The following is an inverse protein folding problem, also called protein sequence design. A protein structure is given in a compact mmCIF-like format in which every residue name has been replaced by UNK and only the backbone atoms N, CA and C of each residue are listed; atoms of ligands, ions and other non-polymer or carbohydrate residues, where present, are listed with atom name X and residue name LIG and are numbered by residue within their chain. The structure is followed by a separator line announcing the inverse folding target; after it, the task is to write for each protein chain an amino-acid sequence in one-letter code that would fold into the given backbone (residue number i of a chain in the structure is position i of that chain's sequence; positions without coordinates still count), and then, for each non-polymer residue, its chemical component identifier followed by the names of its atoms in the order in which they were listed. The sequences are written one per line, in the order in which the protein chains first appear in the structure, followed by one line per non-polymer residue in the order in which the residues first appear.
data_IF_089254361347
#
_entry.id   IF_089254361347
#
_cell.length_a   1.000
_cell.length_b   1.000
_cell.length_c   1.000
_cell.angle_alpha   90.00
_cell.angle_beta   90.00
_cell.angle_gamma   90.00
#
_symmetry.space_group_name_H-M   'P 1'
#
loop_
_entity.id
_entity.type
_entity.pdbx_description
1 polymer ?
#
# COMPACT_ATOMS: atom_id res chain seq x y z
N UNK A 1 -14.69 3.97 42.14
CA UNK A 1 -15.91 2.59 41.84
C UNK A 1 -15.65 2.21 39.98
N UNK A 2 -16.01 3.29 39.10
CA UNK A 2 -15.90 2.82 37.86
C UNK A 2 -14.80 2.42 36.83
N UNK A 3 -13.29 2.91 37.54
CA UNK A 3 -12.43 2.24 36.66
C UNK A 3 -12.05 0.75 37.33
N UNK A 4 -12.54 0.24 38.04
CA UNK A 4 -12.01 -1.10 39.01
C UNK A 4 -13.14 -1.86 37.93
N UNK A 5 -14.49 -1.90 37.50
CA UNK A 5 -15.16 -2.76 37.24
C UNK A 5 -14.67 -2.45 35.26
N UNK A 6 -14.24 -1.68 35.15
CA UNK A 6 -13.53 -1.71 33.54
C UNK A 6 -12.73 -2.33 33.32
N UNK A 7 -11.76 -2.53 34.47
CA UNK A 7 -10.88 -3.27 34.14
C UNK A 7 -10.69 -4.47 34.70
N UNK A 8 -11.83 -5.00 35.19
CA UNK A 8 -12.13 -6.56 35.57
C UNK A 8 -12.80 -7.18 34.01
N UNK A 9 -13.73 -6.44 33.57
CA UNK A 9 -13.95 -6.34 32.10
C UNK A 9 -13.38 -6.69 31.08
N UNK A 10 -11.97 -5.96 30.99
CA UNK A 10 -11.20 -5.61 29.96
C UNK A 10 -10.12 -7.28 30.57
N UNK A 11 -9.75 -7.84 31.48
CA UNK A 11 -8.91 -8.71 32.36
C UNK A 11 -9.92 -9.69 31.77
N UNK A 12 -11.16 -10.54 31.91
CA UNK A 12 -11.89 -11.30 31.38
C UNK A 12 -12.00 -11.19 29.85
N UNK A 13 -12.19 -10.01 29.39
CA UNK A 13 -12.37 -10.08 27.56
C UNK A 13 -11.03 -10.84 27.41
N UNK A 14 -9.63 -10.03 27.35
CA UNK A 14 -7.88 -10.55 27.53
C UNK A 14 -7.98 -12.12 27.23
N UNK A 15 -8.25 -12.88 28.72
CA UNK A 15 -8.38 -13.67 28.85
C UNK A 15 -9.10 -15.31 28.19
N UNK A 16 -10.19 -14.34 27.57
CA UNK A 16 -11.21 -15.43 26.49
C UNK A 16 -10.37 -15.17 25.21
N UNK A 17 -9.82 -13.87 24.88
CA UNK A 17 -9.02 -14.08 24.03
C UNK A 17 -7.56 -14.89 23.40
N UNK A 18 -6.86 -14.69 24.85
CA UNK A 18 -6.07 -15.69 24.17
C UNK A 18 -6.37 -17.01 24.62
N UNK A 19 -6.96 -17.61 24.88
CA UNK A 19 -7.59 -18.64 24.70
C UNK A 19 -8.11 -19.05 23.02
N UNK A 20 -8.75 -18.16 22.56
CA UNK A 20 -9.43 -18.53 21.29
C UNK A 20 -8.40 -18.21 20.21
N UNK A 21 -7.28 -17.29 20.08
CA UNK A 21 -5.94 -16.88 19.58
C UNK A 21 -5.04 -17.53 19.16
N UNK A 22 -4.78 -18.48 18.32
CA UNK A 22 -3.44 -19.01 18.04
C UNK A 22 -2.32 -18.16 18.38
N UNK A 23 -1.17 -18.82 19.64
CA UNK A 23 -0.46 -18.13 20.08
C UNK A 23 0.88 -17.22 19.50
N UNK A 24 1.03 -17.57 18.18
CA UNK A 24 1.65 -16.55 17.11
C UNK A 24 1.11 -15.50 16.78
N UNK A 25 -0.32 -15.60 16.47
CA UNK A 25 -1.08 -14.42 16.30
C UNK A 25 -1.18 -13.46 18.01
N UNK A 26 -1.63 -13.66 18.76
CA UNK A 26 -2.10 -13.02 20.14
C UNK A 26 -0.44 -12.50 20.20
N UNK A 27 0.68 -13.03 20.09
CA UNK A 27 1.84 -12.67 20.46
C UNK A 27 2.21 -11.21 19.65
N UNK A 28 1.45 -10.75 17.96
CA UNK A 28 1.73 -10.01 17.44
C UNK A 28 0.81 -8.96 17.62
N UNK A 29 -0.49 -9.23 18.08
CA UNK A 29 -1.70 -8.35 18.52
C UNK A 29 -1.78 -7.58 19.45
N UNK A 30 -1.20 -8.50 20.62
CA UNK A 30 -2.17 -8.38 22.34
C UNK A 30 -0.97 -7.34 23.25
N UNK A 31 0.39 -6.95 22.04
CA UNK A 31 0.97 -5.70 22.51
C UNK A 31 0.38 -4.51 21.95
N UNK A 32 -0.05 -4.72 20.89
CA UNK A 32 -1.04 -3.30 19.81
C UNK A 32 -2.50 -2.99 20.85
N UNK A 33 -3.01 -3.80 21.23
CA UNK A 33 -4.36 -4.23 21.76
C UNK A 33 -3.82 -3.15 23.22
N UNK A 34 -2.84 -4.05 24.09
CA UNK A 34 -3.01 -3.50 25.81
C UNK A 34 -2.34 -2.45 25.43
N UNK A 35 -1.51 -1.90 24.87
CA UNK A 35 -0.46 -0.89 24.79
C UNK A 35 -1.17 0.41 24.04
N UNK A 36 -2.09 0.32 22.99
CA UNK A 36 -2.60 1.45 22.29
C UNK A 36 -3.84 1.66 22.24
N UNK A 37 -4.65 0.24 21.95
CA UNK A 37 -6.26 0.56 21.64
C UNK A 37 -7.06 0.80 23.14
N UNK A 38 -6.63 -0.14 24.11
CA UNK A 38 -7.58 -0.73 25.30
C UNK A 38 -7.21 0.64 26.04
N UNK A 39 -6.06 1.36 26.35
CA UNK A 39 -6.13 2.25 27.26
C UNK A 39 -6.84 3.66 26.59
N UNK A 40 -7.32 3.69 25.04
CA UNK A 40 -7.90 4.90 24.36
C UNK A 40 -9.36 4.20 24.95
N UNK A 41 -9.88 3.35 24.67
CA UNK A 41 -11.01 3.13 24.68
C UNK A 41 -11.74 3.25 26.20
N UNK A 42 -10.65 2.95 27.54
CA UNK A 42 -10.93 3.06 29.16
C UNK A 42 -10.65 4.52 28.68
N UNK A 43 -10.57 5.59 28.45
CA UNK A 43 -10.22 6.83 28.62
C UNK A 43 -11.20 7.62 27.70
N UNK A 44 -12.00 6.69 26.58
CA UNK A 44 -13.36 7.30 26.07
C UNK A 44 -13.96 7.41 26.72
N UNK A 45 -14.41 6.21 27.59
CA UNK A 45 -15.19 5.33 28.47
C UNK A 45 -15.38 6.46 29.68
N UNK A 46 -14.83 6.55 30.44
CA UNK A 46 -14.43 7.42 31.50
C UNK A 46 -14.79 9.23 31.40
N UNK A 47 -14.29 9.32 30.04
CA UNK A 47 -14.77 10.91 29.35
C UNK A 47 -16.60 10.83 29.30
N UNK A 48 -16.76 9.79 28.70
CA UNK A 48 -18.18 9.62 28.05
C UNK A 48 -19.23 9.13 29.12
N UNK A 49 -18.97 8.66 30.46
CA UNK A 49 -19.22 8.09 31.62
C UNK A 49 -19.90 6.53 30.79
N UNK A 50 -19.03 5.99 30.34
CA UNK A 50 -20.45 5.06 29.71
C UNK A 50 -20.34 3.53 30.58
N UNK A 51 -21.14 3.37 30.62
CA UNK A 51 -21.93 2.10 31.43
C UNK A 51 -21.06 0.62 30.78
N UNK A 52 -20.60 0.47 32.05
CA UNK A 52 -19.76 -1.19 31.95
C UNK A 52 -20.12 -2.31 30.71
N UNK A 53 -21.16 -2.79 30.46
CA UNK A 53 -21.87 -3.31 29.41
C UNK A 53 -21.49 -2.61 28.26
N UNK A 54 -21.80 -1.44 27.99
CA UNK A 54 -21.60 -1.05 26.71
C UNK A 54 -20.13 -0.78 26.57
N UNK A 55 -19.73 -0.72 27.56
CA UNK A 55 -17.73 -0.39 27.36
C UNK A 55 -17.47 -2.33 27.03
N UNK A 56 -17.93 -3.13 27.78
CA UNK A 56 -17.28 -5.02 27.75
C UNK A 56 -17.96 -4.96 25.37
N UNK A 57 -19.00 -4.61 25.05
CA UNK A 57 -19.28 -4.49 24.02
C UNK A 57 -18.76 -3.83 22.80
N UNK A 58 -17.92 -2.51 23.08
CA UNK A 58 -17.18 -1.72 22.57
C UNK A 58 -15.73 -2.78 22.51
N UNK A 59 -15.12 -3.09 23.58
CA UNK A 59 -13.62 -3.41 23.34
C UNK A 59 -13.50 -4.82 23.10
N UNK A 60 -15.24 -5.70 23.09
CA UNK A 60 -15.43 -6.99 22.02
C UNK A 60 -15.23 -6.62 21.03
N UNK A 61 -15.97 -5.69 20.37
CA UNK A 61 -15.95 -5.48 19.18
C UNK A 61 -14.67 -4.50 18.33
N UNK A 62 -14.01 -4.09 19.47
CA UNK A 62 -12.39 -3.27 19.06
C UNK A 62 -11.67 -4.66 19.00
N UNK A 63 -11.78 -5.61 19.65
CA UNK A 63 -10.69 -6.71 19.63
C UNK A 63 -10.93 -7.64 18.20
N UNK A 64 -12.06 -7.60 17.69
CA UNK A 64 -12.55 -7.91 16.30
C UNK A 64 -11.77 -7.69 15.35
N UNK A 65 -12.05 -6.16 15.34
CA UNK A 65 -12.01 -5.27 14.40
C UNK A 65 -10.04 -5.28 14.13
N UNK A 66 -9.41 -5.15 15.12
CA UNK A 66 -8.64 -5.65 15.56
C UNK A 66 -7.26 -7.12 14.78
N UNK A 67 -8.35 -7.82 15.15
CA UNK A 67 -7.90 -8.93 14.25
C UNK A 67 -8.34 -9.00 12.54
N UNK A 68 -9.61 -8.60 12.50
CA UNK A 68 -9.76 -8.48 11.03
C UNK A 68 -8.76 -7.51 9.99
N UNK A 69 -8.18 -6.51 10.65
CA UNK A 69 -6.85 -5.70 10.43
C UNK A 69 -5.99 -6.37 10.24
N UNK A 70 -5.46 -7.24 11.01
CA UNK A 70 -4.26 -7.83 11.10
C UNK A 70 -4.54 -8.54 9.64
N UNK A 71 -5.36 -9.73 9.92
CA UNK A 71 -5.52 -10.69 8.85
C UNK A 71 -5.86 -10.03 7.18
N UNK A 72 -6.15 -8.82 7.74
CA UNK A 72 -6.46 -7.80 5.97
C UNK A 72 -5.14 -7.30 5.72
N UNK A 73 -3.91 -7.28 6.40
CA UNK A 73 -2.92 -7.00 6.15
C UNK A 73 -2.16 -7.87 5.75
N UNK A 74 -1.94 -8.89 6.28
CA UNK A 74 -1.06 -10.40 6.55
C UNK A 74 -2.01 -11.39 5.53
N UNK A 75 -2.70 -11.23 4.21
CA UNK A 75 -3.35 -12.77 3.97
C UNK A 75 -2.60 -13.50 3.75
N UNK A 76 -1.37 -13.72 3.37
CA UNK A 76 -0.33 -14.37 3.36
C UNK A 76 -0.07 -15.38 4.94
N UNK A 77 -0.18 -14.98 5.54
CA UNK A 77 -0.24 -15.72 7.30
C UNK A 77 -0.75 -17.60 7.24
N UNK A 78 -1.68 -17.03 6.68
CA UNK A 78 -2.74 -18.69 7.08
C UNK A 78 -2.33 -19.33 5.36
N UNK A 79 -0.99 -18.97 4.45
CA UNK A 79 -0.91 -19.97 3.11
C UNK A 79 -0.23 -21.06 4.07
N UNK A 80 -0.48 -22.45 4.60
CA UNK A 80 0.05 -23.43 4.89
C UNK A 80 1.29 -23.74 4.54
N UNK A 81 1.47 -23.11 3.37
CA UNK A 81 3.60 -23.30 2.35
C UNK A 81 4.24 -22.19 2.46
N UNK A 82 4.05 -21.26 2.79
CA UNK A 82 4.61 -20.29 3.45
C UNK A 82 5.59 -20.76 4.33
N UNK A 83 6.85 -20.95 3.88
CA UNK A 83 7.74 -21.77 4.15
C UNK A 83 8.31 -20.21 5.94
N UNK A 84 8.45 -20.97 7.01
CA UNK A 84 8.93 -20.46 8.11
C UNK A 84 9.34 -18.69 8.43
N UNK A 85 9.84 -18.54 7.12
CA UNK A 85 10.51 -17.62 6.88
C UNK A 85 10.08 -16.37 6.38
N UNK A 86 8.81 -16.52 6.20
CA UNK A 86 7.29 -15.59 5.34
C UNK A 86 6.39 -15.28 6.44
N UNK A 87 6.61 -15.68 7.58
CA UNK A 87 5.72 -15.42 8.14
C UNK A 87 5.10 -13.60 9.03
N UNK A 88 4.24 -13.17 9.57
CA UNK A 88 4.22 -12.13 10.10
C UNK A 88 5.15 -11.57 11.03
N UNK A 89 6.10 -10.14 10.97
CA UNK A 89 7.23 -10.12 12.24
C UNK A 89 6.28 -9.24 13.20
N UNK A 90 5.55 -8.22 12.80
CA UNK A 90 4.86 -7.23 13.54
C UNK A 90 3.58 -7.21 12.99
N UNK A 91 2.45 -6.27 13.96
CA UNK A 91 1.37 -6.35 14.08
C UNK A 91 1.26 -5.26 12.26
N UNK A 92 1.60 -4.31 12.42
CA UNK A 92 1.75 -3.05 11.55
C UNK A 92 2.81 -1.56 12.08
N UNK A 93 3.44 -0.73 11.06
CA UNK A 93 4.56 -0.81 11.47
C UNK A 93 4.83 0.05 9.94
N UNK A 94 4.93 1.56 10.03
CA UNK A 94 4.79 2.28 8.81
C UNK A 94 6.17 2.13 7.84
N UNK A 95 5.46 1.78 6.95
CA UNK A 95 6.44 0.61 6.22
C UNK A 95 7.58 1.75 5.15
N UNK A 96 8.54 1.09 5.05
CA UNK A 96 9.59 1.74 3.69
C UNK A 96 9.37 1.68 2.65
N UNK A 97 8.54 2.10 1.92
CA UNK A 97 7.93 1.99 0.28
C UNK A 97 9.03 1.96 -0.47
N UNK A 98 9.03 0.60 -0.68
CA UNK A 98 10.27 0.53 -1.87
C UNK A 98 9.53 0.41 -3.63
N UNK A 99 9.34 0.65 -4.40
CA UNK A 99 8.62 0.37 -5.39
C UNK A 99 9.36 -1.05 -6.32
N UNK A 100 10.57 -1.16 -6.17
CA UNK A 100 10.95 -2.75 -6.82
C UNK A 100 10.43 -3.75 -6.26
N UNK A 101 9.79 -3.93 -4.89
CA UNK A 101 9.37 -4.66 -4.00
C UNK A 101 7.71 -4.50 -3.55
N UNK A 102 7.34 -4.04 -4.65
CA UNK A 102 6.21 -3.45 -4.77
C UNK A 102 5.01 -5.14 -5.25
N UNK A 103 4.22 -5.31 -4.44
CA UNK A 103 3.27 -6.58 -4.14
C UNK A 103 4.36 -7.63 -3.92
N UNK A 104 5.26 -7.55 -3.01
CA UNK A 104 6.23 -8.44 -2.87
C UNK A 104 5.93 -9.48 -1.64
N UNK A 105 5.24 -10.77 -1.31
CA UNK A 105 4.82 -11.22 -0.43
C UNK A 105 6.11 -11.77 0.40
N UNK A 106 7.15 -12.10 0.14
CA UNK A 106 7.75 -12.31 1.16
C UNK A 106 8.23 -10.97 2.38
N UNK A 107 8.13 -9.91 1.91
CA UNK A 107 7.99 -8.61 2.64
C UNK A 107 7.44 -9.00 4.31
N UNK A 108 6.64 -10.11 4.29
CA UNK A 108 5.62 -10.90 5.53
C UNK A 108 4.60 -9.60 5.85
N UNK A 109 3.50 -9.30 4.97
CA UNK A 109 2.33 -8.01 4.70
C UNK A 109 2.37 -9.03 2.92
N UNK A 110 1.37 -8.99 2.90
CA UNK A 110 -0.04 -9.24 2.02
C UNK A 110 -1.45 -8.66 1.96
N UNK A 111 -1.91 -7.34 1.18
CA UNK A 111 -2.79 -6.76 1.49
C UNK A 111 -3.86 -7.31 0.70
N UNK A 112 -4.63 -7.92 1.58
CA UNK A 112 -6.31 -8.29 1.20
C UNK A 112 -7.05 -6.38 1.09
N UNK A 113 -7.02 -6.01 0.25
CA UNK A 113 -7.71 -4.50 -0.16
C UNK A 113 -9.58 -4.59 0.39
N UNK A 114 -9.82 -5.56 -0.08
CA UNK A 114 -11.43 -5.72 0.09
C UNK A 114 -11.67 -6.14 1.14
N UNK A 115 -11.02 -6.92 2.06
CA UNK A 115 -10.77 -7.01 3.59
C UNK A 115 -11.00 -5.93 4.55
N UNK A 116 -9.74 -5.51 4.28
CA UNK A 116 -9.06 -4.00 5.09
C UNK A 116 -9.97 -2.58 4.55
N UNK A 117 -10.61 -2.48 3.47
CA UNK A 117 -11.80 -1.64 3.18
C UNK A 117 -13.08 -1.71 4.17
N UNK A 118 -13.32 -3.44 4.36
CA UNK A 118 -14.54 -3.69 5.17
C UNK A 118 -14.50 -3.36 6.70
N UNK A 119 -13.00 -3.98 7.01
CA UNK A 119 -12.97 -3.72 8.53
C UNK A 119 -12.94 -1.82 8.58
N UNK A 120 -12.57 -0.84 7.82
CA UNK A 120 -12.88 0.48 7.67
C UNK A 120 -14.19 0.99 8.02
N UNK A 121 -14.81 0.46 6.82
CA UNK A 121 -16.54 0.82 7.29
C UNK A 121 -16.99 0.33 8.11
N UNK A 122 -16.37 -0.79 9.16
CA UNK A 122 -16.87 -1.29 10.04
C UNK A 122 -16.48 -0.49 10.67
N UNK A 123 -15.31 -0.28 11.25
CA UNK A 123 -14.92 0.97 12.08
C UNK A 123 -15.35 2.11 12.02
N UNK A 124 -15.80 2.64 11.28
CA UNK A 124 -16.37 3.84 10.80
C UNK A 124 -17.96 3.71 11.40
N UNK A 125 -18.57 3.20 10.81
CA UNK A 125 -20.37 2.74 11.30
C UNK A 125 -19.92 2.67 12.89
N UNK A 126 -19.08 2.30 13.39
CA UNK A 126 -19.06 2.54 15.68
C UNK A 126 -18.30 3.92 16.38
N UNK A 127 -18.68 4.95 16.18
CA UNK A 127 -18.22 5.92 16.99
C UNK A 127 -17.93 5.82 18.36
N UNK A 128 -18.20 4.73 19.57
CA UNK A 128 -18.18 4.64 20.64
C UNK A 128 -16.69 3.40 21.00
N UNK A 129 -16.02 3.14 19.93
CA UNK A 129 -14.53 2.36 19.55
C UNK A 129 -13.33 3.36 19.22
N UNK A 130 -13.81 4.52 18.64
CA UNK A 130 -12.51 4.97 17.94
C UNK A 130 -11.65 5.89 18.79
N UNK A 131 -10.27 5.71 18.21
CA UNK A 131 -9.40 5.90 18.79
C UNK A 131 -8.35 6.06 17.62
N UNK A 132 -7.43 7.45 18.02
CA UNK A 132 -5.97 7.65 17.59
C UNK A 132 -5.54 6.78 16.75
N UNK A 133 -5.15 5.70 17.41
CA UNK A 133 -3.84 4.56 16.74
C UNK A 133 -4.92 3.77 16.12
N UNK A 134 -6.15 3.33 15.88
CA UNK A 134 -7.02 3.04 14.99
C UNK A 134 -7.13 3.59 13.85
N UNK A 135 -7.69 4.87 13.76
CA UNK A 135 -7.54 5.91 12.54
C UNK A 135 -6.40 6.23 11.64
N UNK A 136 -5.10 5.83 12.73
CA UNK A 136 -4.22 5.94 12.01
C UNK A 136 -3.35 4.77 11.35
N UNK A 137 -4.10 3.81 11.66
CA UNK A 137 -3.63 2.60 11.13
C UNK A 137 -4.44 1.95 10.29
N UNK A 138 -5.48 2.63 10.00
CA UNK A 138 -6.14 2.32 9.00
C UNK A 138 -6.10 3.13 7.90
N UNK A 139 -5.42 4.21 8.42
CA UNK A 139 -5.07 5.53 7.00
C UNK A 139 -4.14 4.97 6.81
N UNK A 140 -3.12 4.88 7.53
CA UNK A 140 -1.57 4.62 6.85
C UNK A 140 -1.57 2.62 6.06
N UNK A 141 -2.17 2.35 6.60
CA UNK A 141 -2.68 0.11 5.62
C UNK A 141 -3.26 0.70 4.47
N UNK A 142 -4.22 1.69 4.57
CA UNK A 142 -5.35 2.16 3.44
C UNK A 142 -4.48 2.94 2.07
N UNK A 143 -3.60 3.73 2.59
CA UNK A 143 -2.54 4.82 1.99
C UNK A 143 -1.67 3.88 1.49
N UNK A 144 -1.07 2.69 2.24
CA UNK A 144 0.15 1.58 1.74
C UNK A 144 -0.66 1.12 0.93
N UNK A 145 -1.73 0.86 1.03
CA UNK A 145 -2.44 -0.70 0.15
C UNK A 145 -2.13 -0.17 -1.34
N UNK A 146 -2.76 1.10 -1.98
CA UNK A 146 -2.75 1.79 -2.70
C UNK A 146 -1.66 2.32 -3.50
N UNK A 147 -0.49 2.90 -3.01
CA UNK A 147 0.76 3.00 -3.14
C UNK A 147 1.58 1.74 -3.47
N UNK A 148 1.25 0.53 -2.67
CA UNK A 148 1.75 -0.97 -3.35
C UNK A 148 1.69 -1.53 -4.89
N UNK A 149 -0.08 -0.85 -4.69
CA UNK A 149 -1.07 -1.81 -5.99
C UNK A 149 -0.09 -0.57 -6.66
N UNK A 150 -0.22 0.38 -6.44
CA UNK A 150 0.20 1.68 -7.98
C UNK A 150 1.35 1.43 -8.38
N UNK A 151 2.88 1.17 -7.01
CA UNK A 151 3.96 1.02 -7.54
C UNK A 151 4.23 -0.10 -8.86
N UNK A 152 3.80 -1.66 -8.00
CA UNK A 152 3.49 -2.82 -9.01
C UNK A 152 3.04 -2.37 -10.30
N UNK A 153 1.75 -1.54 -10.28
CA UNK A 153 0.74 -1.24 -11.50
C UNK A 153 2.64 -0.53 -12.72
N UNK A 154 2.97 0.62 -11.86
CA UNK A 154 4.34 1.23 -12.56
C UNK A 154 5.43 0.94 -13.37
N UNK A 155 5.89 -0.33 -12.61
CA UNK A 155 7.42 -1.34 -12.66
C UNK A 155 6.59 -2.21 -13.53
N UNK A 156 5.54 -2.97 -13.75
CA UNK A 156 5.15 -3.70 -14.55
C UNK A 156 4.24 -3.66 -16.11
N UNK A 157 3.83 -2.10 -15.83
CA UNK A 157 3.37 -1.42 -17.32
C UNK A 157 4.46 -0.47 -17.84
N UNK A 158 5.70 -0.39 -17.12
CA UNK A 158 6.27 0.76 -17.51
C UNK A 158 6.09 2.59 -17.67
N UNK A 159 5.45 2.53 -16.49
CA UNK A 159 4.00 3.62 -16.96
C UNK A 159 3.38 4.01 -17.72
N UNK A 160 2.60 2.59 -18.21
CA UNK A 160 1.47 2.52 -19.41
C UNK A 160 2.05 2.54 -20.66
N UNK A 161 3.40 2.19 -21.10
CA UNK A 161 4.30 1.94 -22.32
C UNK A 161 4.60 0.24 -22.55
N UNK A 162 3.93 -0.35 -21.61
CA UNK A 162 4.20 -1.68 -21.99
C UNK A 162 4.94 -2.75 -21.11
N UNK A 163 4.83 -4.11 -20.94
CA UNK A 163 5.55 -4.99 -19.40
C UNK A 163 7.08 -4.75 -19.25
N UNK A 164 7.58 -4.69 -18.38
CA UNK A 164 8.94 -4.43 -17.80
C UNK A 164 9.34 -5.86 -17.49
N UNK A 165 9.75 -6.64 -18.22
CA UNK A 165 10.25 -8.42 -18.09
C UNK A 165 11.73 -8.05 -17.08
N UNK A 166 12.31 -6.51 -17.40
CA UNK A 166 13.60 -6.85 -16.27
C UNK A 166 12.97 -6.21 -14.97
N UNK A 167 12.42 -5.85 -14.25
CA UNK A 167 11.31 -6.12 -13.28
C UNK A 167 10.84 -7.33 -12.30
N UNK A 168 10.02 -8.16 -13.50
CA UNK A 168 9.26 -9.94 -12.80
C UNK A 168 10.70 -11.01 -12.72
N UNK A 169 11.99 -10.44 -13.80
CA UNK A 169 13.12 -10.97 -13.54
C UNK A 169 13.90 -10.85 -12.70
N UNK A 170 13.86 -9.59 -11.92
CA UNK A 170 14.85 -8.81 -10.94
C UNK A 170 14.37 -9.55 -9.55
N UNK A 171 13.58 -9.97 -9.23
CA UNK A 171 12.91 -10.35 -7.78
C UNK A 171 12.94 -9.49 -6.85
N UNK A 172 12.92 -7.99 -7.09
CA UNK A 172 13.00 -7.12 -6.45
C UNK A 172 14.59 -6.28 -6.02
N UNK A 173 15.59 -6.81 -6.34
CA UNK A 173 16.65 -6.79 -5.85
C UNK A 173 17.31 -5.72 -7.15
N UNK A 174 17.97 -4.15 -7.01
CA UNK A 174 17.86 -3.12 -7.78
C UNK A 174 19.31 -3.87 -8.06
N UNK A 175 20.44 -4.13 -7.96
CA UNK A 175 21.53 -4.51 -8.96
C UNK A 175 20.71 -5.27 -10.17
N UNK A 176 20.27 -6.74 -9.94
CA UNK A 176 19.80 -7.22 -10.56
C UNK A 176 18.94 -6.70 -11.89
N UNK A 177 17.90 -5.85 -11.44
CA UNK A 177 17.33 -4.56 -12.26
C UNK A 177 17.92 -4.11 -12.98
N UNK A 178 18.68 -3.23 -12.29
CA UNK A 178 19.42 -2.46 -13.21
C UNK A 178 20.29 -2.69 -14.63
N UNK A 179 20.80 -4.34 -14.07
CA UNK A 179 21.71 -4.88 -15.18
C UNK A 179 20.73 -5.51 -16.44
N UNK A 180 19.82 -6.19 -15.90
CA UNK A 180 19.08 -6.45 -16.84
C UNK A 180 18.35 -5.35 -17.45
N UNK A 181 17.69 -4.00 -17.34
CA UNK A 181 17.16 -2.90 -17.85
C UNK A 181 18.45 -2.75 -18.67
N UNK A 182 19.99 -2.42 -18.25
CA UNK A 182 20.47 -1.92 -19.40
C UNK A 182 20.45 -3.08 -20.51
N UNK A 183 20.86 -4.12 -20.10
CA UNK A 183 20.92 -5.26 -21.40
C UNK A 183 19.44 -5.33 -22.07
N UNK A 184 18.53 -5.25 -21.39
CA UNK A 184 17.11 -5.60 -22.62
C UNK A 184 17.21 -4.15 -23.53
N UNK A 185 18.00 -3.15 -22.49
CA UNK A 185 17.73 -1.31 -23.39
C UNK A 185 18.45 -2.04 -24.84
N UNK A 186 19.72 -2.54 -24.25
CA UNK A 186 21.18 -2.51 -25.34
C UNK A 186 20.58 -3.41 -26.53
N UNK A 187 19.79 -4.48 -26.32
CA UNK A 187 19.45 -5.58 -26.83
C UNK A 187 18.20 -5.07 -27.65
N UNK A 188 17.07 -4.57 -27.02
CA UNK A 188 16.35 -3.66 -28.08
C UNK A 188 16.44 -3.10 -28.52
N UNK A 189 17.20 -2.10 -28.85
CA UNK A 189 18.10 -1.11 -29.56
C UNK A 189 19.28 -1.78 -30.90
N UNK A 190 19.22 -2.56 -30.34
CA UNK A 190 20.01 -3.42 -31.67
C UNK A 190 18.68 -4.37 -32.47
N UNK A 191 18.17 -4.85 -32.21
CA UNK A 191 17.10 -5.90 -33.02
C UNK A 191 16.12 -4.59 -33.37
N UNK A 192 16.19 -3.52 -32.49
CA UNK A 192 14.96 -2.41 -33.36
C UNK A 192 15.64 -1.41 -34.12
N UNK A 193 17.00 -0.90 -34.76
CA UNK A 193 17.44 -0.30 -34.93
C UNK A 193 18.54 -0.62 -35.83
N UNK A 194 19.57 -1.43 -35.32
CA UNK A 194 20.59 -2.22 -36.15
C UNK A 194 20.40 -3.40 -37.22
N UNK A 195 19.84 -4.19 -36.51
CA UNK A 195 19.47 -5.78 -37.25
C UNK A 195 18.23 -5.41 -38.53
N UNK A 196 17.01 -4.41 -38.44
CA UNK A 196 16.72 -3.97 -39.92
C UNK A 196 17.43 -3.90 -40.90
N UNK A 197 18.34 -2.67 -40.70
CA UNK A 197 18.89 -2.13 -41.79
C UNK A 197 19.92 -3.21 -42.20
N UNK A 198 20.78 -3.62 -41.76
CA UNK A 198 21.70 -4.88 -41.71
C UNK A 198 21.26 -5.95 -42.99
N UNK A 199 19.82 -6.60 -42.54
CA UNK A 199 18.91 -7.25 -42.80
C UNK A 199 18.51 -6.98 -44.20
N UNK A 200 17.76 -5.79 -44.22
CA UNK A 200 17.93 -5.21 -45.76
C UNK A 200 18.96 -4.80 -46.24
N UNK A 201 19.83 -4.58 -45.92
CA UNK A 201 21.08 -4.42 -47.02
C UNK A 201 21.57 -6.10 -47.73
N UNK A 202 21.61 -6.73 -46.50
CA UNK A 202 21.89 -8.02 -46.88
C UNK A 202 21.31 -8.64 -47.82
N UNK A 203 19.60 -8.32 -47.64
CA UNK A 203 18.85 -9.47 -48.57
C UNK A 203 19.06 -8.84 -50.01
N UNK A 204 19.33 -7.13 -50.14
CA UNK A 204 19.24 -6.52 -51.98
C UNK A 204 20.55 -7.05 -52.08
N UNK A 205 21.71 -7.39 -51.33
CA UNK A 205 22.82 -7.78 -51.86
C UNK A 205 22.63 -9.44 -52.57
N UNK A 206 22.14 -9.63 -51.85
CA UNK A 206 22.03 -11.32 -52.48
C UNK A 206 20.73 -11.96 -53.69
N UNK A 207 20.04 -10.49 -53.75
CA UNK A 207 19.07 -10.51 -55.10
C UNK A 207 17.79 -10.39 -55.37
N UNK A 208 17.50 -10.27 -53.32
CA UNK A 208 15.83 -10.79 -53.27
C UNK A 208 15.42 -9.13 -52.57
N UNK A 209 15.45 -8.40 -53.99
CA UNK A 209 15.22 -6.92 -53.49
C UNK A 209 13.74 -6.63 -53.12
N UNK A 210 12.88 -7.04 -53.43
CA UNK A 210 11.52 -7.60 -53.00
C UNK A 210 11.24 -7.22 -51.36
N UNK A 211 12.02 -8.19 -51.13
CA UNK A 211 12.08 -8.57 -49.27
C UNK A 211 12.70 -7.79 -48.38
N UNK A 212 14.07 -7.13 -49.32
CA UNK A 212 15.04 -6.16 -48.49
C UNK A 212 14.50 -4.93 -48.63
N UNK A 213 13.57 -4.47 -49.78
CA UNK A 213 12.43 -3.27 -49.07
C UNK A 213 11.38 -3.44 -48.88
N UNK A 214 10.87 -4.65 -48.44
CA UNK A 214 9.46 -4.71 -47.71
C UNK A 214 10.52 -4.34 -46.14
N UNK A 215 11.18 -4.89 -45.64
CA UNK A 215 11.88 -5.12 -44.61
C UNK A 215 11.97 -3.63 -44.37
N UNK A 216 12.91 -2.81 -44.85
CA UNK A 216 13.22 -1.46 -44.81
C UNK A 216 12.04 -0.72 -45.02
N UNK A 217 10.93 -0.60 -45.58
CA UNK A 217 9.65 0.16 -45.32
C UNK A 217 9.07 -0.63 -44.12
N UNK A 218 8.79 -1.31 -43.56
CA UNK A 218 8.51 -2.02 -42.41
C UNK A 218 9.14 -1.15 -41.12
N UNK A 219 10.61 -1.40 -41.62
CA UNK A 219 11.30 -0.45 -40.36
C UNK A 219 10.93 0.43 -40.39
N UNK A 220 11.22 1.96 -41.11
CA UNK A 220 10.81 3.19 -41.20
C UNK A 220 9.57 3.40 -40.66
N UNK A 221 8.39 2.48 -41.35
CA UNK A 221 7.03 2.95 -40.41
C UNK A 221 6.81 2.70 -39.25
N UNK A 222 7.83 1.24 -38.71
CA UNK A 222 7.64 1.46 -36.98
C UNK A 222 8.41 2.20 -36.41
N UNK A 223 9.44 2.98 -36.80
CA UNK A 223 10.25 3.78 -36.33
C UNK A 223 9.47 5.23 -36.60
N UNK A 224 8.98 5.49 -37.34
CA UNK A 224 7.95 6.91 -37.57
C UNK A 224 6.62 6.52 -36.74
N UNK A 225 6.34 5.67 -36.37
CA UNK A 225 4.81 5.24 -35.19
C UNK A 225 5.57 5.96 -33.83
N UNK A 226 6.65 5.20 -33.81
CA UNK A 226 7.29 5.51 -32.53
C UNK A 226 7.62 6.93 -32.21
N UNK A 227 8.68 7.51 -32.74
CA UNK A 227 7.98 8.89 -33.09
C UNK A 227 6.75 9.64 -32.52
N UNK A 228 5.82 9.16 -33.47
CA UNK A 228 4.63 9.68 -33.83
C UNK A 228 4.27 9.68 -32.27
N UNK A 229 3.95 8.17 -31.45
CA UNK A 229 3.77 8.26 -30.32
C UNK A 229 4.30 8.21 -29.17
N UNK A 230 5.76 9.14 -28.96
CA UNK A 230 6.75 9.39 -28.61
C UNK A 230 5.75 10.65 -27.37
N UNK A 231 5.66 12.03 -28.17
CA UNK A 231 4.98 13.10 -27.13
C UNK A 231 3.28 12.67 -26.05
N UNK A 232 2.80 11.33 -26.51
CA UNK A 232 1.94 10.77 -25.71
C UNK A 232 2.23 10.08 -24.84
N UNK A 233 3.58 9.18 -24.90
CA UNK A 233 4.21 7.89 -24.05
C UNK A 233 4.89 9.07 -23.14
N UNK A 234 5.31 10.08 -23.01
CA UNK A 234 6.36 11.09 -22.54
C UNK A 234 5.16 11.72 -21.55
N UNK A 235 4.10 11.96 -22.21
CA UNK A 235 2.57 12.23 -21.42
C UNK A 235 2.36 11.71 -20.08
N UNK A 236 2.18 10.35 -20.48
CA UNK A 236 2.00 9.46 -19.52
C UNK A 236 2.60 8.81 -19.17
N UNK A 237 3.73 9.35 -18.45
CA UNK A 237 5.06 8.65 -17.98
C UNK A 237 5.23 10.05 -16.99
N UNK A 238 5.40 11.27 -17.05
CA UNK A 238 5.28 12.65 -16.58
C UNK A 238 3.50 12.54 -15.67
N UNK A 239 2.68 12.17 -16.27
CA UNK A 239 1.21 12.04 -15.08
C UNK A 239 1.66 10.81 -14.16
N UNK A 240 1.89 9.62 -14.79
CA UNK A 240 2.33 8.49 -13.80
C UNK A 240 3.24 9.12 -12.23
N UNK A 241 4.72 9.49 -12.64
CA UNK A 241 5.07 9.99 -11.84
C UNK A 241 4.75 10.97 -11.21
N UNK A 242 4.35 12.24 -11.46
CA UNK A 242 3.33 12.92 -10.82
C UNK A 242 2.08 12.06 -9.41
N UNK A 243 1.41 11.64 -9.80
CA UNK A 243 0.92 10.64 -9.49
C UNK A 243 1.66 9.71 -8.22
N UNK A 244 2.61 9.05 -8.50
CA UNK A 244 3.27 8.71 -7.84
C UNK A 244 3.73 9.28 -6.84
N UNK A 245 4.61 10.49 -7.09
CA UNK A 245 5.15 11.55 -5.73
C UNK A 245 3.77 11.87 -5.00
N UNK A 246 2.72 12.30 -5.38
CA UNK A 246 1.62 12.77 -4.69
C UNK A 246 1.11 11.45 -3.58
N UNK A 247 1.25 10.42 -3.79
CA UNK A 247 1.00 9.26 -2.91
C UNK A 247 2.51 8.96 -2.29
N UNK A 248 3.35 9.00 -2.62
CA UNK A 248 4.58 9.48 -1.45
C UNK A 248 4.53 10.32 -0.51
N UNK A 249 4.31 11.67 -1.10
CA UNK A 249 4.46 12.61 -0.32
C UNK A 249 3.14 12.64 0.64
N UNK A 250 2.00 11.84 0.58
CA UNK A 250 0.86 11.66 0.96
C UNK A 250 1.12 10.44 2.49
N UNK A 251 2.51 9.68 2.09
CA UNK A 251 2.07 8.35 2.67
C UNK A 251 3.33 8.97 3.63
N UNK A 252 4.23 9.46 3.24
CA UNK A 252 5.45 10.06 4.23
C UNK A 252 5.02 11.15 5.33
N UNK A 253 4.21 11.88 5.00
CA UNK A 253 3.07 12.30 5.97
C UNK A 253 2.98 11.38 7.44
N UNK A 254 2.12 10.38 6.91
CA UNK A 254 2.13 9.43 7.89
C UNK A 254 3.07 8.80 8.88
N UNK A 255 4.32 8.48 8.45
CA UNK A 255 5.33 8.13 8.75
C UNK A 255 5.89 9.20 10.11
N UNK A 256 5.11 10.46 10.20
CA UNK A 256 5.55 11.32 11.44
C UNK A 256 5.16 10.81 12.35
N UNK A 257 5.79 11.45 13.60
CA UNK A 257 5.32 11.06 14.67
C UNK A 257 4.30 12.11 15.19
N UNK A 258 4.49 13.26 14.45
CA UNK A 258 3.37 14.19 15.13
C UNK A 258 2.83 14.55 13.99
N UNK A 259 1.62 14.06 13.41
CA UNK A 259 0.79 14.61 12.21
C UNK A 259 0.50 16.08 11.90
N UNK A 260 0.20 16.67 11.08
CA UNK A 260 -0.96 17.82 10.97
C UNK A 260 -2.06 17.56 10.25
N UNK A 261 -2.88 17.34 10.41
CA UNK A 261 -4.42 16.95 10.00
C UNK A 261 -4.54 17.97 8.88
N UNK A 262 -4.25 18.94 8.64
CA UNK A 262 -4.53 20.27 7.80
C UNK A 262 -3.58 20.29 6.51
N UNK A 263 -2.37 19.88 7.04
CA UNK A 263 -1.54 18.94 6.10
C UNK A 263 -1.32 18.22 5.00
N UNK A 264 -2.08 17.13 6.04
CA UNK A 264 -2.60 16.10 5.37
C UNK A 264 -4.08 15.91 4.56
N UNK A 265 -4.87 16.80 4.99
CA UNK A 265 -5.99 17.04 4.14
C UNK A 265 -5.25 17.77 2.76
N UNK A 266 -4.38 18.65 2.83
CA UNK A 266 -4.41 19.51 1.61
C UNK A 266 -3.74 18.46 1.11
N UNK A 267 -2.84 17.60 1.36
CA UNK A 267 -1.66 17.02 0.39
C UNK A 267 -2.90 15.87 -0.33
N UNK A 268 -3.77 15.05 0.93
CA UNK A 268 -4.50 14.40 -0.13
C UNK A 268 -5.67 14.88 -1.22
N UNK A 269 -6.10 16.22 -0.97
CA UNK A 269 -6.69 16.94 -2.06
C UNK A 269 -6.02 17.22 -2.56
N UNK A 270 -4.67 17.44 -3.00
CA UNK A 270 -3.62 17.39 -4.39
C UNK A 270 -3.39 16.27 -4.87
N UNK A 271 -3.39 15.27 -3.93
CA UNK A 271 -3.74 13.88 -4.86
C UNK A 271 -4.76 13.59 -5.40
N UNK A 272 -5.80 13.67 -4.80
CA UNK A 272 -6.93 13.33 -5.71
C UNK A 272 -7.23 14.86 -6.65
N UNK A 273 -6.79 15.81 -6.96
CA UNK A 273 -6.73 16.75 -8.06
C UNK A 273 -5.35 16.19 -8.95
N UNK A 274 -4.51 15.43 -8.97
CA UNK A 274 -3.86 14.60 -9.72
C UNK A 274 -4.49 13.75 -10.56
N UNK A 275 -5.55 13.21 -9.97
CA UNK A 275 -6.18 11.99 -9.90
C UNK A 275 -6.04 10.67 -9.92
N UNK A 276 -5.21 10.75 -8.13
CA UNK A 276 -5.25 9.57 -6.83
C UNK A 276 -6.99 9.45 -6.69
N UNK A 277 -6.95 7.99 -6.70
CA UNK A 277 -8.18 7.29 -6.26
C UNK A 277 -8.11 6.50 -4.65
N UNK A 278 -8.65 7.40 -3.81
CA UNK A 278 -8.82 6.73 -2.77
C UNK A 278 -10.18 6.55 -2.06
N UNK A 279 -10.07 5.36 -0.92
CA UNK A 279 -11.03 5.37 -0.08
C UNK A 279 -11.83 6.16 0.01
N UNK A 280 -13.22 6.65 0.38
CA UNK A 280 -13.91 7.76 1.13
C UNK A 280 -13.76 7.18 2.66
N UNK A 281 -12.91 6.60 3.45
CA UNK A 281 -12.68 5.99 4.59
C UNK A 281 -11.56 7.25 4.78
N UNK A 282 -10.50 7.22 4.12
CA UNK A 282 -9.57 8.48 4.06
C UNK A 282 -9.97 9.77 4.43
N UNK A 283 -10.59 10.13 3.62
CA UNK A 283 -11.30 11.25 3.82
C UNK A 283 -12.10 11.27 4.96
N UNK A 284 -12.96 10.76 5.20
CA UNK A 284 -13.73 10.70 6.38
C UNK A 284 -12.92 10.27 8.07
N UNK A 285 -11.85 9.48 7.93
CA UNK A 285 -10.91 9.55 8.81
C UNK A 285 -10.27 11.00 9.10
N UNK A 286 -9.68 11.54 7.92
CA UNK A 286 -9.03 12.71 7.92
C UNK A 286 -9.76 14.32 8.51
N UNK A 287 -11.05 14.11 7.89
CA UNK A 287 -12.18 15.32 8.41
C UNK A 287 -12.59 14.92 9.91
N UNK A 288 -12.15 13.88 10.62
CA UNK A 288 -12.27 13.66 12.24
C UNK A 288 -11.23 14.43 12.75
N UNK A 289 -9.96 14.06 12.02
CA UNK A 289 -9.05 14.39 12.78
C UNK A 289 -9.10 15.73 12.89
N UNK A 290 -9.20 16.54 11.83
CA UNK A 290 -9.33 17.97 12.01
C UNK A 290 -10.50 18.15 12.70
N UNK A 291 -11.58 17.72 12.86
CA UNK A 291 -12.98 18.17 13.57
C UNK A 291 -12.46 18.24 15.24
N UNK A 292 -11.49 17.45 15.91
CA UNK A 292 -10.86 16.97 17.07
C UNK A 292 -10.04 18.57 17.25
N UNK A 293 -8.45 17.67 16.47
CA UNK A 293 -7.58 18.91 16.92
C UNK A 293 -6.66 19.76 15.48
N UNK A 294 -7.34 20.59 14.86
CA UNK A 294 -7.13 20.71 13.64
C UNK A 294 -4.88 21.05 13.02
N UNK A 295 -4.30 21.18 14.58
CA UNK A 295 -2.91 21.52 14.52
C UNK A 295 -2.17 20.09 14.70
N UNK A 296 -2.46 19.38 15.53
CA UNK A 296 -1.55 18.14 15.91
C UNK A 296 -1.93 16.75 15.75
N UNK A 297 -1.80 16.04 15.37
CA UNK A 297 -2.52 14.23 15.60
C UNK A 297 -1.40 13.72 15.76
N UNK A 298 -1.50 12.83 16.99
CA UNK A 298 -0.28 12.20 17.76
C UNK A 298 -0.83 10.54 17.44
N UNK A 299 -0.21 9.64 16.59
CA UNK A 299 -0.54 7.96 16.28
C UNK A 299 -0.96 7.78 18.00
N UNK A 300 -0.05 7.67 18.29
CA UNK A 300 1.05 7.10 19.93
C UNK A 300 0.54 7.85 21.29
N UNK A 301 -0.88 8.60 21.08
CA UNK A 301 -1.06 9.36 22.83
C UNK A 301 -1.69 8.10 23.25
N UNK A 302 -1.12 7.70 24.42
CA UNK A 302 -1.08 7.27 25.67
C UNK A 302 -1.76 8.62 26.57
N UNK A 303 -2.55 9.11 26.49
CA UNK A 303 -3.70 9.93 27.42
C UNK A 303 -3.77 9.55 28.00
#
# INVERSE_FOLDING_TARGET
MHNNETDEIAESLNADWEQRLPDNLYRLIAPVWAGRILPALKANADRNRCPPAEFGRGCALAMRLTEQLFEALHDNSYALHAADAEGPLFYWLHQRFNILRANDSKRGLSIDKEALLSVAAEYLSHPDIRCNYFDWLLLDAIVFAELDAFGYHVINTKAGTGTSVAAALADGKPVKYFLLLTLFRLTGFALGYVVPPVLSIWAISNGHMIVGWSIAGLWVLSVFWSLVTFPARWKARRKTRSLLTQLLDLYQILGDSTISPRLLKETLDRAIAAGVVLDGAVASIIDRMIARDATTFVPAQTS
#
